data_IF_823639586335
#
_entry.id   IF_823639586335
#
_cell.length_a   1.000
_cell.length_b   1.000
_cell.length_c   1.000
_cell.angle_alpha   90.00
_cell.angle_beta   90.00
_cell.angle_gamma   90.00
#
_symmetry.space_group_name_H-M   'P 1'
#
loop_
_entity.id
_entity.type
_entity.pdbx_description
1 polymer ?
#
# COMPACT_ATOMS: atom_id res chain seq x y z
N UNK A 1 14.54 20.22 14.88
CA UNK A 1 14.97 18.70 14.14
C UNK A 1 13.36 18.37 13.88
N UNK A 2 12.81 18.64 12.41
CA UNK A 2 11.59 17.88 12.23
C UNK A 2 11.99 17.14 11.18
N UNK A 3 11.22 15.55 12.08
CA UNK A 3 11.54 14.26 10.84
C UNK A 3 9.42 14.78 10.39
N UNK A 4 9.74 15.47 9.11
CA UNK A 4 9.24 15.39 7.95
C UNK A 4 9.01 14.30 6.68
N UNK A 5 10.31 13.52 7.12
CA UNK A 5 10.92 12.42 5.96
C UNK A 5 9.82 11.46 6.34
N UNK A 6 9.90 10.80 7.86
CA UNK A 6 9.12 9.48 7.93
C UNK A 6 7.88 9.18 7.47
N UNK A 7 6.63 10.00 7.35
CA UNK A 7 5.35 9.48 7.26
C UNK A 7 5.39 10.02 4.89
N UNK A 8 5.89 10.39 4.86
CA UNK A 8 6.00 10.16 3.37
C UNK A 8 6.36 9.12 2.58
N UNK A 9 7.20 8.16 3.28
CA UNK A 9 8.15 7.24 3.13
C UNK A 9 6.66 6.13 3.68
N UNK A 10 6.42 6.10 4.62
CA UNK A 10 5.43 5.32 4.98
C UNK A 10 4.14 5.04 4.03
N UNK A 11 3.69 6.63 3.79
CA UNK A 11 2.74 6.67 2.52
C UNK A 11 2.77 5.76 1.19
N UNK A 12 4.00 5.95 0.85
CA UNK A 12 4.38 5.49 -0.44
C UNK A 12 4.94 3.88 -0.61
N UNK A 13 5.87 3.75 0.74
CA UNK A 13 5.37 1.76 0.78
C UNK A 13 3.65 1.38 0.74
N UNK A 14 2.82 1.91 1.51
CA UNK A 14 1.46 1.20 1.67
C UNK A 14 0.97 1.34 0.31
N UNK A 15 1.26 2.51 -0.64
CA UNK A 15 0.89 2.42 -1.36
C UNK A 15 1.50 1.86 -2.83
N UNK A 16 2.45 1.60 -2.63
CA UNK A 16 3.36 0.98 -3.49
C UNK A 16 2.92 -0.85 -3.42
N UNK A 17 2.89 -1.14 -2.50
CA UNK A 17 2.04 -2.59 -1.82
C UNK A 17 0.80 -3.26 -2.54
N UNK A 18 -0.44 -2.01 -2.23
CA UNK A 18 -1.51 -1.72 -2.63
C UNK A 18 -1.26 -2.02 -4.66
N UNK A 19 -0.20 -1.12 -4.93
CA UNK A 19 -0.74 -1.77 -6.59
C UNK A 19 0.39 -2.73 -6.92
N UNK A 20 1.55 -3.44 -5.84
CA UNK A 20 2.23 -4.79 -6.40
C UNK A 20 0.65 -6.08 -6.19
N UNK A 21 0.05 -5.76 -5.13
CA UNK A 21 -1.38 -7.17 -5.15
C UNK A 21 -2.15 -7.05 -6.73
N UNK A 22 -2.46 -5.45 -6.27
CA UNK A 22 -3.33 -5.56 -7.55
C UNK A 22 -2.82 -5.82 -9.03
N UNK A 23 -1.67 -5.84 -9.01
CA UNK A 23 -0.98 -6.63 -10.75
C UNK A 23 -0.78 -7.47 -10.29
N UNK A 24 -0.34 -8.32 -8.84
CA UNK A 24 -0.43 -10.04 -8.64
C UNK A 24 -1.85 -10.65 -9.02
N UNK A 25 -3.09 -9.90 -8.42
CA UNK A 25 -4.07 -10.58 -8.73
C UNK A 25 -5.20 -10.91 -10.10
N UNK A 26 -4.43 -9.28 -10.65
CA UNK A 26 -5.22 -9.01 -12.06
C UNK A 26 -4.41 -8.63 -13.15
N UNK A 27 -2.98 -8.88 -13.29
CA UNK A 27 -2.02 -8.93 -14.16
C UNK A 27 -1.64 -7.73 -14.63
N UNK A 28 -2.68 -6.69 -14.24
CA UNK A 28 -2.42 -5.32 -14.97
C UNK A 28 -2.08 -4.14 -14.15
N UNK A 29 -1.27 -2.99 -14.35
CA UNK A 29 -0.82 -2.05 -13.85
C UNK A 29 -1.82 -0.75 -14.02
N UNK A 30 -2.05 -0.18 -12.69
CA UNK A 30 -2.70 0.96 -12.83
C UNK A 30 -2.28 2.22 -11.75
N UNK A 31 -3.00 3.30 -11.16
CA UNK A 31 -2.66 4.08 -10.83
C UNK A 31 -2.68 4.17 -9.04
N UNK A 32 -1.83 4.90 -8.44
CA UNK A 32 -1.82 4.45 -7.07
C UNK A 32 -2.78 4.42 -6.33
N UNK A 33 -3.78 5.55 -6.69
CA UNK A 33 -5.44 5.77 -6.09
C UNK A 33 -6.09 4.74 -6.37
N UNK A 34 -6.40 4.18 -7.81
CA UNK A 34 -7.00 3.20 -8.31
C UNK A 34 -6.63 1.66 -7.12
N UNK A 35 -5.29 1.33 -7.41
CA UNK A 35 -5.00 0.39 -6.74
C UNK A 35 -5.51 0.12 -4.58
N UNK A 36 -5.26 1.71 -4.10
CA UNK A 36 -5.58 1.88 -3.09
C UNK A 36 -6.79 1.36 -3.03
N UNK A 37 -7.78 1.97 -3.62
CA UNK A 37 -9.09 1.89 -3.13
C UNK A 37 -9.59 0.42 -3.30
N UNK A 38 -9.02 0.30 -4.36
CA UNK A 38 -9.66 -1.53 -4.53
C UNK A 38 -8.97 -2.58 -3.40
N UNK A 39 -7.62 -2.42 -2.96
CA UNK A 39 -7.17 -3.06 -1.92
C UNK A 39 -7.75 -2.35 -0.63
N UNK A 40 -8.27 -1.65 -0.24
CA UNK A 40 -9.16 -0.62 0.81
C UNK A 40 -10.26 -1.66 1.05
N UNK A 41 -10.64 -2.52 0.05
CA UNK A 41 -12.11 -2.90 -0.30
C UNK A 41 -11.46 -4.78 0.25
N UNK A 42 -10.41 -4.56 -0.03
CA UNK A 42 -10.05 -6.51 -0.11
C UNK A 42 -9.53 -6.21 0.99
N UNK A 43 -8.81 -5.49 1.77
CA UNK A 43 -7.60 -5.59 3.04
C UNK A 43 -8.66 -4.97 4.34
N UNK A 44 -10.09 -4.98 4.87
CA UNK A 44 -10.63 -4.12 5.38
C UNK A 44 -10.08 -3.95 7.09
N UNK A 45 -9.50 -4.97 6.90
CA UNK A 45 -8.19 -4.51 8.39
C UNK A 45 -6.96 -3.55 8.06
N UNK A 46 -6.87 -3.42 6.65
CA UNK A 46 -5.80 -2.53 6.57
C UNK A 46 -6.53 -0.80 6.23
N UNK A 47 -7.62 -0.91 5.85
CA UNK A 47 -8.71 -0.08 4.89
C UNK A 47 -8.20 1.59 5.75
N UNK A 48 -7.99 1.67 6.72
CA UNK A 48 -8.05 3.45 7.90
C UNK A 48 -6.18 3.59 7.02
N UNK A 49 -5.36 2.46 7.26
CA UNK A 49 -3.85 2.98 7.09
C UNK A 49 -3.62 3.02 5.73
N UNK A 50 -4.52 2.16 5.06
CA UNK A 50 -4.68 2.65 3.20
C UNK A 50 -4.93 4.01 2.88
N UNK A 51 -6.50 4.32 3.23
CA UNK A 51 -7.30 5.77 3.50
C UNK A 51 -6.30 6.53 3.60
N UNK A 52 -5.18 6.37 4.78
CA UNK A 52 -4.40 7.60 5.47
C UNK A 52 -3.74 7.62 4.13
N UNK A 53 -2.84 7.04 3.95
CA UNK A 53 -1.75 6.70 3.11
C UNK A 53 -2.02 7.41 1.65
N UNK A 54 -3.30 7.28 1.19
CA UNK A 54 -3.83 7.96 0.45
C UNK A 54 -4.23 9.01 0.13
N UNK A 55 -4.32 9.73 1.50
CA UNK A 55 -5.25 10.80 1.71
C UNK A 55 -3.56 11.96 1.37
N UNK A 56 -2.63 11.44 2.71
CA UNK A 56 -0.98 12.41 2.69
C UNK A 56 -0.86 11.91 1.58
N UNK A 57 -0.44 11.05 0.23
CA UNK A 57 -0.36 11.29 -1.15
C UNK A 57 -0.46 12.46 -1.47
N UNK A 58 -2.33 12.73 -1.74
CA UNK A 58 -2.78 14.11 -2.28
C UNK A 58 -2.71 15.18 -1.46
N UNK A 59 -2.53 15.17 -0.51
CA UNK A 59 -2.18 16.05 0.34
C UNK A 59 -1.01 16.48 0.31
N UNK A 60 0.33 16.23 -0.91
CA UNK A 60 1.56 16.32 -1.11
C UNK A 60 1.66 17.51 -1.72
N UNK A 61 2.51 18.58 -0.21
CA UNK A 61 3.04 19.75 -0.44
C UNK A 61 2.51 20.32 0.56
N UNK A 62 1.18 20.41 1.39
CA UNK A 62 0.74 20.59 2.32
C UNK A 62 1.62 20.40 3.68
N UNK A 63 2.49 21.09 4.53
CA UNK A 63 3.47 20.03 5.77
C UNK A 63 1.91 19.92 6.89
N UNK A 64 1.50 19.31 6.81
CA UNK A 64 0.45 18.35 8.16
C UNK A 64 1.62 17.48 8.68
N UNK A 65 1.66 18.01 10.05
CA UNK A 65 2.23 16.69 11.30
C UNK A 65 2.02 15.61 10.66
N UNK A 66 3.05 14.74 10.66
CA UNK A 66 3.68 13.36 10.60
C UNK A 66 3.09 13.09 11.68
N UNK A 67 2.23 11.78 11.16
CA UNK A 67 1.68 10.79 12.25
C UNK A 67 2.40 9.67 12.05
N UNK A 68 3.15 9.25 13.04
CA UNK A 68 4.06 8.25 12.84
C UNK A 68 3.39 6.84 12.82
N UNK A 69 2.99 6.16 11.97
CA UNK A 69 2.33 4.74 11.82
C UNK A 69 3.51 3.62 11.94
N UNK A 70 4.53 4.10 11.80
CA UNK A 70 6.25 2.90 11.21
C UNK A 70 5.47 1.71 11.88
N UNK A 71 5.03 1.03 12.91
CA UNK A 71 4.86 -0.03 13.14
C UNK A 71 3.66 -0.92 12.45
N UNK A 72 2.87 0.17 12.62
CA UNK A 72 1.38 -0.38 11.60
C UNK A 72 1.74 -0.52 10.15
N UNK A 73 2.71 0.36 9.50
CA UNK A 73 3.24 0.15 8.48
C UNK A 73 4.27 -0.94 8.10
N UNK A 74 4.79 -1.38 8.77
CA UNK A 74 5.85 -2.56 8.57
C UNK A 74 4.81 -3.41 8.82
N UNK A 75 3.90 -4.27 10.23
CA UNK A 75 2.89 -5.24 9.83
C UNK A 75 2.31 -5.44 8.45
N UNK A 76 1.70 -4.17 8.24
CA UNK A 76 1.68 -4.37 6.66
C UNK A 76 2.34 -4.75 5.48
N UNK A 77 3.31 -3.99 5.81
CA UNK A 77 4.39 -4.47 4.37
C UNK A 77 4.68 -5.80 4.60
N UNK A 78 4.98 -6.52 5.96
CA UNK A 78 4.94 -8.17 6.11
C UNK A 78 3.70 -8.70 5.29
N UNK A 79 2.74 -8.78 5.68
CA UNK A 79 1.39 -8.86 5.78
C UNK A 79 1.15 -9.27 4.12
N UNK A 80 1.17 -7.95 3.76
CA UNK A 80 0.80 -7.76 2.06
C UNK A 80 1.89 -8.00 0.96
N UNK A 81 2.86 -8.22 1.70
CA UNK A 81 4.50 -8.82 0.38
C UNK A 81 4.33 -10.47 0.61
N UNK A 82 4.10 -10.84 1.46
CA UNK A 82 3.37 -12.41 1.50
C UNK A 82 2.36 -12.81 0.62
N UNK A 83 1.02 -11.88 0.77
CA UNK A 83 0.27 -12.15 -0.13
C UNK A 83 0.23 -12.16 -1.82
N UNK A 84 1.47 -11.31 -2.18
CA UNK A 84 2.01 -10.55 -3.74
C UNK A 84 2.59 -11.91 -4.23
N UNK A 85 3.78 -12.42 -3.31
CA UNK A 85 4.40 -13.67 -3.82
C UNK A 85 3.12 -14.80 -3.49
N UNK A 86 2.52 -14.90 -3.04
CA UNK A 86 1.46 -16.22 -2.88
C UNK A 86 0.49 -15.99 -4.92
N UNK A 87 -0.19 -15.18 -4.39
CA UNK A 87 -0.44 -14.54 -5.40
C UNK A 87 0.42 -15.04 -7.43
N UNK A 88 1.72 -14.32 -7.44
CA UNK A 88 2.44 -14.30 -8.56
C UNK A 88 2.85 -15.88 -8.67
N UNK A 89 2.37 -16.69 -7.29
CA UNK A 89 3.17 -18.34 -7.75
C UNK A 89 1.85 -18.76 -7.80
N UNK A 90 0.50 -18.51 -7.90
CA UNK A 90 -0.03 -19.01 -8.02
C UNK A 90 -0.94 -18.95 -9.90
N UNK A 91 -0.46 -17.45 -9.70
CA UNK A 91 -0.68 -17.28 -11.36
C UNK A 91 0.54 -17.64 -12.26
N UNK A 92 1.39 -18.22 -12.01
CA UNK A 92 3.16 -19.04 -12.34
C UNK A 92 2.59 -20.53 -12.52
N UNK A 93 1.73 -21.18 -11.61
CA UNK A 93 1.21 -22.69 -11.89
C UNK A 93 0.26 -22.60 -13.24
N UNK A 94 -0.55 -22.07 -12.93
CA UNK A 94 -2.19 -21.61 -13.93
C UNK A 94 -1.68 -21.80 -15.42
N UNK A 95 -0.26 -21.05 -15.37
CA UNK A 95 0.29 -21.21 -17.14
C UNK A 95 0.88 -21.91 -17.53
N UNK A 96 1.23 -23.17 -16.78
CA UNK A 96 1.75 -24.03 -17.13
C UNK A 96 1.61 -25.72 -17.60
#
# INVERSE_FOLDING_TARGET
MYDTGGSDGQAYAVLTLCRALYTATSGEQVSKRRAALWASERLPNWSTLIVWALARHDEEGTRSPSQDRFEEVVRFVEEVSARVEGEFESNRTQQS
#
